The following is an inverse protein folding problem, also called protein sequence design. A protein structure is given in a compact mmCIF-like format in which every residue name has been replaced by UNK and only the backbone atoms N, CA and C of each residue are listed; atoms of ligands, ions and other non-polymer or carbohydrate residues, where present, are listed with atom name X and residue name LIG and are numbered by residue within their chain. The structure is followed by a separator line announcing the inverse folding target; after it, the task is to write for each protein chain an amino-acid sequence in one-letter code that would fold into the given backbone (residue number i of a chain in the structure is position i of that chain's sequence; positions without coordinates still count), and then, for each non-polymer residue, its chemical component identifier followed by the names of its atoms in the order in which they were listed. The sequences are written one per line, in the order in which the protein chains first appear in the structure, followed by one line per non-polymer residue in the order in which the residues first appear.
data_IF_496673335300
#
_entry.id   IF_496673335300
#
_cell.length_a   1.000
_cell.length_b   1.000
_cell.length_c   1.000
_cell.angle_alpha   90.00
_cell.angle_beta   90.00
_cell.angle_gamma   90.00
#
_symmetry.space_group_name_H-M   'P 1'
#
loop_
_entity.id
_entity.type
_entity.pdbx_description
1 polymer ?
#
# COMPACT_ATOMS: atom_id res chain seq x y z
N UNK A 1 4.69 5.39 -40.82
CA UNK A 1 6.55 5.89 -40.68
C UNK A 1 6.36 5.70 -39.33
N UNK A 2 7.64 5.24 -38.77
CA UNK A 2 8.33 5.11 -37.34
C UNK A 2 9.20 6.11 -37.45
N UNK A 3 9.31 7.05 -36.46
CA UNK A 3 9.67 8.06 -35.98
C UNK A 3 10.70 7.60 -35.07
N UNK A 4 11.62 7.49 -35.61
CA UNK A 4 13.22 6.68 -34.80
C UNK A 4 13.56 8.02 -34.03
N UNK A 5 13.00 8.30 -32.84
CA UNK A 5 14.14 9.19 -31.73
C UNK A 5 15.58 8.76 -31.66
N UNK A 6 16.24 9.99 -32.46
CA UNK A 6 17.43 9.63 -32.37
C UNK A 6 17.86 10.71 -30.93
N UNK A 7 18.72 10.20 -30.00
CA UNK A 7 19.19 10.98 -29.12
C UNK A 7 20.48 11.16 -29.59
N UNK A 8 20.06 12.88 -29.37
CA UNK A 8 21.23 13.53 -29.81
C UNK A 8 22.18 13.45 -28.56
N UNK A 9 23.58 13.97 -28.90
CA UNK A 9 24.66 13.46 -27.29
C UNK A 9 24.76 15.45 -26.92
N UNK A 10 23.72 16.19 -26.87
CA UNK A 10 23.81 17.26 -26.23
C UNK A 10 23.75 17.67 -24.75
N UNK A 11 23.26 16.42 -23.98
CA UNK A 11 23.18 16.53 -22.37
C UNK A 11 24.23 16.53 -21.73
N UNK A 12 25.63 15.81 -22.26
CA UNK A 12 26.89 16.09 -21.68
C UNK A 12 26.85 16.82 -21.02
N UNK A 13 26.68 18.33 -21.39
CA UNK A 13 27.60 19.66 -20.72
C UNK A 13 26.47 20.18 -20.21
N UNK A 14 25.10 19.66 -19.77
CA UNK A 14 23.94 20.50 -18.62
C UNK A 14 24.01 19.87 -17.57
N UNK A 15 24.38 19.12 -17.12
CA UNK A 15 24.73 17.87 -15.82
C UNK A 15 26.01 17.71 -15.38
N UNK A 16 26.65 18.38 -14.35
CA UNK A 16 27.97 18.47 -13.82
C UNK A 16 28.00 17.30 -13.01
N UNK A 17 26.90 16.61 -12.15
CA UNK A 17 26.84 15.73 -10.91
C UNK A 17 26.14 14.78 -11.46
N UNK A 18 26.30 13.60 -10.93
CA UNK A 18 25.12 12.34 -10.69
C UNK A 18 23.90 12.49 -10.00
N UNK A 19 23.71 13.94 -9.30
CA UNK A 19 22.52 14.24 -8.95
C UNK A 19 21.88 14.65 -9.71
N UNK A 20 21.87 15.63 -10.40
CA UNK A 20 21.22 16.18 -11.88
C UNK A 20 21.34 15.56 -12.85
N UNK A 21 21.58 14.27 -12.91
CA UNK A 21 21.31 13.26 -14.28
C UNK A 21 20.24 12.35 -13.75
N UNK A 22 20.10 12.37 -12.29
CA UNK A 22 19.14 11.07 -12.04
C UNK A 22 17.64 12.40 -12.04
N UNK A 23 17.75 13.18 -11.24
CA UNK A 23 16.41 14.39 -11.42
C UNK A 23 16.14 14.59 -12.97
N UNK A 24 16.88 14.51 -14.08
CA UNK A 24 16.58 14.59 -15.43
C UNK A 24 16.24 13.31 -16.02
N UNK A 25 16.73 12.22 -15.81
CA UNK A 25 16.10 10.63 -15.91
C UNK A 25 14.85 10.69 -15.19
N UNK A 26 14.66 10.90 -14.01
CA UNK A 26 13.33 10.57 -13.33
C UNK A 26 12.40 11.57 -14.47
N UNK A 27 12.45 13.15 -14.39
CA UNK A 27 11.57 14.04 -15.11
C UNK A 27 11.44 13.25 -16.73
N UNK A 28 12.63 13.08 -17.43
CA UNK A 28 12.31 12.87 -18.76
C UNK A 28 11.60 11.46 -19.23
N UNK A 29 11.81 10.39 -17.65
CA UNK A 29 10.84 8.97 -17.88
C UNK A 29 9.19 9.56 -18.03
N UNK A 30 8.96 10.13 -16.72
CA UNK A 30 7.76 10.44 -16.90
C UNK A 30 7.05 11.66 -17.63
N UNK A 31 7.68 12.14 -18.18
CA UNK A 31 6.95 12.55 -19.27
C UNK A 31 6.79 11.38 -20.91
N UNK A 32 7.43 10.54 -21.20
CA UNK A 32 7.02 9.79 -21.69
C UNK A 32 5.77 8.95 -21.35
N UNK A 33 5.41 8.57 -19.82
CA UNK A 33 4.83 7.53 -19.57
C UNK A 33 3.00 8.81 -19.61
N UNK A 34 3.23 10.09 -19.43
CA UNK A 34 2.42 10.58 -19.10
C UNK A 34 0.94 10.70 -20.68
N UNK A 35 1.59 10.10 -21.78
CA UNK A 35 0.92 9.45 -23.01
C UNK A 35 0.28 7.82 -22.69
N UNK A 36 0.66 7.32 -21.38
CA UNK A 36 0.49 5.91 -21.27
C UNK A 36 -0.59 5.87 -20.13
N UNK A 37 -0.63 6.96 -18.90
CA UNK A 37 -1.20 6.93 -18.12
C UNK A 37 -3.02 7.45 -17.88
N UNK A 38 -3.08 7.57 -19.14
CA UNK A 38 -4.66 8.13 -19.16
C UNK A 38 -6.12 6.96 -19.28
N UNK A 39 -5.39 5.63 -19.65
CA UNK A 39 -6.15 4.64 -19.43
C UNK A 39 -5.99 3.38 -18.22
N UNK A 40 -4.99 3.28 -17.59
CA UNK A 40 -4.50 2.12 -16.63
C UNK A 40 -4.90 2.90 -15.52
N UNK A 41 -5.24 4.65 -14.97
CA UNK A 41 -5.50 5.17 -13.69
C UNK A 41 -6.90 4.38 -12.76
N UNK A 42 -7.32 3.95 -13.89
CA UNK A 42 -9.20 3.59 -13.40
C UNK A 42 -9.29 2.33 -13.03
N UNK A 43 -8.36 1.40 -12.51
CA UNK A 43 -8.45 0.36 -12.02
C UNK A 43 -7.15 0.06 -10.65
N UNK A 44 -7.58 1.50 -10.15
CA UNK A 44 -6.81 1.10 -8.48
C UNK A 44 -7.00 -0.31 -8.21
N UNK A 45 -5.71 -1.60 -7.80
CA UNK A 45 -6.03 -2.71 -7.43
C UNK A 45 -6.46 -2.93 -5.98
N UNK A 46 -6.27 -1.98 -5.00
CA UNK A 46 -7.02 -2.57 -3.86
C UNK A 46 -8.54 -2.08 -3.98
N UNK A 47 -8.95 -1.95 -4.98
CA UNK A 47 -10.34 -1.83 -5.24
C UNK A 47 -10.83 -2.93 -5.10
N UNK A 48 -10.03 -4.12 -5.49
CA UNK A 48 -10.50 -5.31 -6.06
C UNK A 48 -10.54 -6.26 -4.81
N UNK A 49 -9.23 -5.86 -4.07
CA UNK A 49 -9.34 -6.67 -2.84
C UNK A 49 -10.61 -6.66 -1.70
N UNK A 50 -11.08 -5.36 -1.44
CA UNK A 50 -11.97 -5.42 -0.68
C UNK A 50 -13.60 -6.67 -0.41
N UNK A 51 -13.20 -7.79 -1.03
CA UNK A 51 -13.76 -8.71 -0.88
C UNK A 51 -13.44 -9.41 0.47
N UNK A 52 -14.17 -9.84 1.70
CA UNK A 52 -13.77 -10.50 2.65
C UNK A 52 -13.22 -11.65 2.38
N UNK A 53 -11.94 -11.84 1.86
CA UNK A 53 -11.08 -13.24 1.65
C UNK A 53 -10.41 -13.55 2.71
N UNK A 54 -10.26 -12.90 3.65
CA UNK A 54 -9.31 -13.19 5.22
C UNK A 54 -10.08 -13.60 5.83
N UNK A 55 -10.13 -15.20 5.82
CA UNK A 55 -11.00 -15.63 7.25
C UNK A 55 -10.42 -15.51 8.56
N UNK A 56 -9.03 -14.61 8.81
CA UNK A 56 -8.38 -14.28 9.83
C UNK A 56 -9.28 -12.91 10.08
N UNK A 57 -9.65 -11.51 9.55
CA UNK A 57 -10.27 -11.15 10.08
C UNK A 57 -11.63 -11.21 10.67
N UNK A 58 -11.50 -10.24 12.17
CA UNK A 58 -12.60 -10.66 12.65
C UNK A 58 -13.06 -9.23 13.07
N UNK A 59 -14.42 -9.11 13.35
CA UNK A 59 -15.14 -8.15 14.25
C UNK A 59 -15.12 -7.88 15.56
N UNK A 60 -14.86 -7.27 16.61
CA UNK A 60 -15.14 -7.24 18.06
C UNK A 60 -16.08 -8.42 18.42
N UNK A 61 -17.06 -8.78 18.17
CA UNK A 61 -17.90 -10.15 18.36
C UNK A 61 -17.45 -11.16 18.14
N UNK A 62 -16.99 -11.22 16.72
CA UNK A 62 -16.82 -12.70 15.88
C UNK A 62 -15.21 -12.31 16.95
N UNK A 63 -14.19 -11.27 16.89
CA UNK A 63 -12.99 -11.92 18.03
C UNK A 63 -13.07 -12.91 19.09
N UNK A 64 -14.18 -12.18 20.45
CA UNK A 64 -14.82 -12.91 21.45
C UNK A 64 -14.71 -14.19 21.46
N UNK A 65 -15.32 -14.82 20.52
CA UNK A 65 -15.68 -15.65 19.93
C UNK A 65 -14.38 -17.43 19.76
N UNK A 66 -12.60 -16.43 18.97
CA UNK A 66 -12.00 -16.97 19.33
C UNK A 66 -11.72 -18.01 20.24
N UNK A 67 -10.99 -19.33 19.75
CA UNK A 67 -9.89 -19.62 20.99
C UNK A 67 -9.09 -18.90 21.42
N UNK A 68 -8.23 -17.84 21.14
CA UNK A 68 -7.12 -17.07 21.10
C UNK A 68 -7.88 -15.61 21.40
N UNK A 69 -8.83 -15.36 21.63
CA UNK A 69 -9.39 -14.38 22.15
C UNK A 69 -8.80 -13.25 23.09
N UNK A 70 -8.12 -13.93 24.19
CA UNK A 70 -7.30 -13.64 25.24
C UNK A 70 -6.16 -12.88 24.63
N UNK A 71 -5.36 -13.24 23.56
CA UNK A 71 -4.33 -12.68 23.00
C UNK A 71 -4.73 -11.44 22.32
N UNK A 72 -5.57 -11.89 21.59
CA UNK A 72 -6.21 -10.04 20.25
C UNK A 72 -6.86 -9.03 21.52
N UNK A 73 -7.50 -9.95 22.85
CA UNK A 73 -7.96 -8.58 24.05
C UNK A 73 -6.28 -8.00 24.58
N UNK A 74 -5.47 -8.73 24.72
CA UNK A 74 -4.27 -7.67 24.93
C UNK A 74 -3.70 -7.03 23.79
N UNK A 75 -3.47 -7.87 22.30
CA UNK A 75 -3.41 -6.70 21.22
C UNK A 75 -4.70 -5.23 21.27
N UNK A 76 -5.74 -5.72 21.51
CA UNK A 76 -6.26 -4.27 21.62
C UNK A 76 -5.93 -3.59 23.03
N UNK A 77 -6.05 -4.01 23.93
CA UNK A 77 -5.41 -3.08 25.32
C UNK A 77 -4.02 -2.17 24.88
N UNK A 78 -3.25 -3.15 24.17
CA UNK A 78 -1.88 -2.01 23.47
C UNK A 78 -2.28 -1.13 22.42
N UNK A 79 -3.14 -1.39 21.93
CA UNK A 79 -3.37 -0.44 20.94
C UNK A 79 -4.26 0.91 21.36
N UNK A 80 -4.75 0.51 22.43
CA UNK A 80 -5.55 1.64 23.25
C UNK A 80 -4.76 2.57 24.27
N UNK A 81 -3.95 1.74 24.39
CA UNK A 81 -2.72 2.36 25.53
C UNK A 81 -2.01 3.40 24.61
N UNK A 82 -1.62 2.57 23.62
CA UNK A 82 -0.02 3.12 22.61
C UNK A 82 -1.15 4.71 21.87
N UNK A 83 -2.48 4.81 21.86
CA UNK A 83 -3.50 5.87 21.48
C UNK A 83 -3.48 6.91 22.49
N UNK A 84 -3.51 6.65 24.01
CA UNK A 84 -3.82 7.68 25.15
C UNK A 84 -2.12 7.74 25.36
N UNK A 85 -1.69 7.41 25.33
CA UNK A 85 -0.11 7.62 25.98
C UNK A 85 0.49 8.77 24.77
N UNK A 86 -0.15 8.63 24.04
CA UNK A 86 0.09 9.66 22.45
C UNK A 86 -0.82 10.92 22.13
N UNK A 87 -1.68 10.59 23.14
CA UNK A 87 -3.38 12.29 23.16
C UNK A 87 -3.39 12.29 21.24
N UNK A 88 -3.91 11.12 21.70
CA UNK A 88 -4.70 10.54 20.19
C UNK A 88 -6.13 10.95 20.11
N UNK A 89 -6.55 10.91 21.40
CA UNK A 89 -8.23 11.56 21.63
C UNK A 89 -7.70 12.08 23.29
N UNK A 90 -9.17 12.77 23.37
CA UNK A 90 -9.71 13.55 24.99
C UNK A 90 -10.90 13.09 25.23
N UNK A 91 -11.07 11.97 26.17
CA UNK A 91 -12.12 11.46 27.12
C UNK A 91 -13.18 12.64 27.35
N UNK A 92 -14.20 13.22 27.11
CA UNK A 92 -15.08 14.32 27.47
C UNK A 92 -16.21 13.57 27.75
N UNK A 93 -17.53 14.39 28.28
CA UNK A 93 -17.89 14.30 28.88
C UNK A 93 -19.34 14.66 27.52
N UNK A 94 -19.82 13.58 26.96
CA UNK A 94 -21.07 13.79 26.10
C UNK A 94 -21.53 15.24 25.89
N UNK A 95 -22.04 15.68 27.28
CA UNK A 95 -22.99 16.92 26.67
C UNK A 95 -21.64 18.38 26.65
N UNK A 96 -20.34 18.20 26.40
CA UNK A 96 -19.63 19.05 26.58
C UNK A 96 -19.38 18.77 24.88
N UNK A 97 -19.66 17.62 23.97
CA UNK A 97 -19.87 17.82 22.80
C UNK A 97 -20.92 18.66 21.91
N UNK A 98 -20.63 20.00 20.86
CA UNK A 98 -21.58 20.25 20.07
C UNK A 98 -22.91 20.10 20.25
N UNK A 99 -23.83 20.66 20.34
CA UNK A 99 -24.91 20.50 19.94
C UNK A 99 -25.45 20.15 18.55
N UNK A 100 -25.83 19.45 18.00
CA UNK A 100 -26.62 18.67 16.96
C UNK A 100 -25.15 18.31 16.09
N UNK A 101 -24.14 18.05 16.74
CA UNK A 101 -22.76 17.36 15.69
C UNK A 101 -22.91 15.95 16.12
N UNK A 102 -22.44 14.90 14.69
CA UNK A 102 -23.23 13.78 15.10
C UNK A 102 -21.83 13.24 15.51
N UNK A 103 -21.79 12.34 16.39
CA UNK A 103 -20.48 10.97 16.64
C UNK A 103 -20.47 10.33 15.83
N UNK A 104 -19.37 10.24 15.57
CA UNK A 104 -18.84 8.49 14.75
C UNK A 104 -18.97 7.15 15.15
N UNK A 105 -18.96 6.38 14.52
CA UNK A 105 -18.79 5.16 15.61
C UNK A 105 -17.36 4.40 15.43
N UNK A 106 -16.75 3.76 16.65
CA UNK A 106 -15.48 3.31 16.38
C UNK A 106 -15.47 1.83 16.46
N UNK A 107 -14.42 1.22 15.32
CA UNK A 107 -14.55 0.16 15.19
C UNK A 107 -13.38 -0.74 15.13
N UNK A 108 -13.38 -2.31 15.67
CA UNK A 108 -12.48 -2.59 15.98
C UNK A 108 -12.27 -3.44 14.72
N UNK A 109 -10.58 -3.59 13.88
CA UNK A 109 -10.69 -4.75 13.53
C UNK A 109 -9.43 -5.64 14.12
N UNK A 110 -9.52 -6.97 13.57
CA UNK A 110 -9.17 -8.01 14.66
C UNK A 110 -8.24 -8.64 13.27
N UNK A 111 -6.75 -9.01 13.64
CA UNK A 111 -6.05 -9.84 12.25
C UNK A 111 -4.89 -10.77 12.87
N UNK A 112 -5.03 -12.02 12.63
CA UNK A 112 -3.79 -12.32 12.81
C UNK A 112 -2.74 -12.31 11.39
N UNK A 113 -1.67 -11.92 11.98
CA UNK A 113 -0.30 -11.52 11.05
C UNK A 113 0.15 -13.21 11.29
N UNK A 114 0.60 -14.37 10.22
CA UNK A 114 1.04 -15.30 10.31
C UNK A 114 3.06 -15.26 9.04
N UNK A 115 3.73 -15.80 9.86
CA UNK A 115 4.97 -16.40 9.27
C UNK A 115 4.26 -17.19 7.46
N UNK A 116 5.47 -16.82 6.89
CA UNK A 116 4.94 -17.74 5.48
C UNK A 116 4.96 -19.77 5.81
N UNK A 117 5.39 -19.87 6.62
CA UNK A 117 5.19 -21.69 7.19
C UNK A 117 3.74 -21.92 8.14
N UNK A 118 2.94 -20.69 8.10
CA UNK A 118 1.59 -20.28 8.53
C UNK A 118 1.21 -20.53 10.11
N UNK A 119 2.50 -20.54 10.79
CA UNK A 119 2.56 -20.39 12.37
C UNK A 119 1.80 -18.72 12.86
N UNK A 120 1.26 -18.15 13.41
CA UNK A 120 1.16 -16.73 14.15
C UNK A 120 2.53 -16.24 14.76
N UNK A 121 2.36 -15.14 13.84
CA UNK A 121 3.34 -14.10 13.85
C UNK A 121 3.02 -13.39 14.91
N UNK A 122 2.00 -12.67 15.26
CA UNK A 122 1.12 -11.49 16.02
C UNK A 122 -0.27 -11.57 15.84
N UNK A 123 -0.84 -11.48 16.90
CA UNK A 123 -2.11 -10.94 16.86
C UNK A 123 -2.29 -9.18 16.81
N UNK A 124 -3.12 -8.90 16.14
CA UNK A 124 -3.01 -7.60 15.34
C UNK A 124 -4.63 -6.86 15.77
N UNK A 125 -4.63 -5.95 16.90
CA UNK A 125 -5.64 -5.31 16.96
C UNK A 125 -5.20 -3.86 16.12
N UNK A 126 -6.79 -3.00 15.49
CA UNK A 126 -6.51 -1.90 15.00
C UNK A 126 -7.86 -1.05 15.29
N UNK A 127 -7.86 0.14 15.62
CA UNK A 127 -8.89 0.85 15.93
C UNK A 127 -8.83 2.13 15.11
N UNK A 128 -9.98 2.22 14.66
CA UNK A 128 -10.53 2.64 13.42
C UNK A 128 -11.81 3.91 13.54
N UNK A 129 -12.20 4.86 13.03
CA UNK A 129 -13.32 5.40 13.04
C UNK A 129 -14.45 5.04 11.75
N UNK A 130 -15.24 5.27 12.12
CA UNK A 130 -16.05 4.97 10.75
C UNK A 130 -16.63 6.38 9.89
N UNK A 131 -15.59 6.40 9.19
CA UNK A 131 -15.45 7.45 8.49
C UNK A 131 -16.78 7.57 7.08
N UNK A 132 -17.25 6.50 7.10
CA UNK A 132 -18.47 6.76 6.09
C UNK A 132 -19.73 7.58 6.89
N UNK A 133 -19.68 7.61 8.59
CA UNK A 133 -20.45 8.42 9.40
C UNK A 133 -19.90 9.99 9.45
N UNK A 134 -19.03 10.61 8.57
CA UNK A 134 -18.52 11.94 8.34
C UNK A 134 -19.35 12.16 7.19
N UNK A 135 -20.00 13.79 7.43
CA UNK A 135 -20.57 14.79 6.88
C UNK A 135 -19.87 15.58 5.95
N UNK A 136 -19.55 15.96 4.34
CA UNK A 136 -18.77 16.77 3.86
C UNK A 136 -19.22 18.29 3.87
N UNK A 137 -17.86 18.68 4.01
CA UNK A 137 -18.39 20.28 4.56
C UNK A 137 -18.55 20.72 5.94
N UNK A 138 -18.66 18.80 6.59
CA UNK A 138 -18.60 20.05 8.01
C UNK A 138 -17.79 19.24 8.85
N UNK A 139 -17.05 18.41 9.07
CA UNK A 139 -16.06 17.66 9.61
C UNK A 139 -14.77 16.63 8.84
N UNK A 140 -15.13 16.64 7.15
CA UNK A 140 -14.11 16.70 6.08
C UNK A 140 -14.42 17.33 4.71
N UNK A 141 -13.17 18.00 4.17
CA UNK A 141 -13.50 18.27 2.91
C UNK A 141 -12.75 17.56 1.49
N UNK A 142 -11.25 17.80 1.56
CA UNK A 142 -10.75 17.03 0.77
C UNK A 142 -10.01 15.44 1.72
N UNK A 143 -10.06 14.26 0.66
CA UNK A 143 -9.67 13.00 1.11
C UNK A 143 -8.64 12.34 -0.30
N UNK A 144 -8.39 12.73 -0.84
CA UNK A 144 -7.34 12.56 -2.02
C UNK A 144 -5.67 12.84 -1.26
N UNK A 145 -5.25 11.40 -0.80
CA UNK A 145 -4.06 11.40 -1.45
C UNK A 145 -3.13 10.54 -2.13
N UNK A 146 -2.12 11.03 -2.55
CA UNK A 146 -1.16 9.69 -3.45
C UNK A 146 -0.57 8.76 -3.29
N UNK A 147 -0.37 8.15 -3.34
CA UNK A 147 0.64 7.04 -3.46
C UNK A 147 1.88 6.65 -4.53
N UNK A 148 2.84 6.52 -4.24
CA UNK A 148 4.05 5.90 -4.85
C UNK A 148 3.53 5.12 -6.27
N UNK A 149 3.91 5.29 -7.35
CA UNK A 149 3.54 4.42 -8.76
C UNK A 149 4.67 3.59 -8.60
N UNK A 150 4.17 2.34 -8.78
CA UNK A 150 5.41 1.05 -9.06
C UNK A 150 6.29 1.05 -9.73
N UNK A 151 6.09 2.03 -10.93
CA UNK A 151 7.06 2.62 -12.24
C UNK A 151 7.62 2.96 -11.49
N UNK A 152 7.52 4.31 -10.60
CA UNK A 152 8.66 5.55 -9.64
C UNK A 152 9.52 4.19 -8.50
N UNK A 153 9.03 3.41 -8.35
CA UNK A 153 9.73 2.44 -7.31
C UNK A 153 10.82 1.61 -8.16
N UNK A 154 10.21 0.83 -8.93
CA UNK A 154 11.32 0.06 -9.78
C UNK A 154 12.27 0.34 -10.59
N UNK A 155 11.93 1.96 -11.15
CA UNK A 155 13.01 2.70 -12.04
C UNK A 155 13.70 3.12 -10.87
N UNK A 156 13.72 3.75 -9.83
CA UNK A 156 14.58 4.58 -8.98
C UNK A 156 15.29 2.77 -8.29
N UNK A 157 14.86 1.69 -8.13
CA UNK A 157 15.67 0.68 -7.19
C UNK A 157 16.72 0.30 -8.51
N UNK A 158 16.00 0.07 -9.96
CA UNK A 158 17.19 -0.07 -11.17
C UNK A 158 18.42 1.42 -11.34
N UNK A 159 17.83 2.45 -10.92
CA UNK A 159 18.96 3.68 -11.11
C UNK A 159 19.44 3.39 -9.89
N UNK A 160 19.22 2.84 -8.31
CA UNK A 160 20.47 2.92 -7.08
C UNK A 160 21.28 2.14 -7.20
N UNK A 161 21.04 0.56 -8.20
CA UNK A 161 21.59 -0.34 -8.62
C UNK A 161 22.91 0.24 -9.56
N UNK A 162 22.16 0.71 -11.05
CA UNK A 162 23.38 1.02 -11.83
C UNK A 162 24.38 1.98 -10.92
N UNK A 163 23.82 2.96 -10.23
CA UNK A 163 24.65 4.09 -9.48
C UNK A 163 25.36 3.59 -8.37
N UNK A 164 25.57 2.62 -7.50
CA UNK A 164 25.54 1.62 -7.11
C UNK A 164 25.40 2.61 -5.46
N UNK A 165 23.86 2.74 -5.19
CA UNK A 165 23.09 3.59 -4.35
C UNK A 165 23.01 2.77 -3.08
N UNK A 166 22.60 2.89 -1.58
CA UNK A 166 22.06 2.62 -0.84
C UNK A 166 20.79 2.89 -0.51
N UNK A 167 20.45 1.66 -0.42
CA UNK A 167 18.84 1.71 0.13
C UNK A 167 18.33 1.19 1.37
N UNK A 168 17.67 2.20 1.58
CA UNK A 168 17.21 1.39 3.44
C UNK A 168 15.56 1.44 3.39
N UNK A 169 15.13 1.06 4.15
CA UNK A 169 13.59 0.97 4.53
C UNK A 169 12.87 1.40 6.02
N UNK A 170 12.52 2.39 5.90
CA UNK A 170 11.50 2.82 7.28
C UNK A 170 10.00 2.52 7.20
N UNK A 171 9.45 2.38 8.30
CA UNK A 171 8.07 2.47 8.27
C UNK A 171 7.42 3.51 9.42
N UNK A 172 6.36 4.28 9.32
CA UNK A 172 5.99 4.98 10.62
C UNK A 172 5.17 4.50 11.35
N UNK A 173 4.92 4.27 12.38
CA UNK A 173 4.44 3.81 13.36
C UNK A 173 2.94 4.22 14.02
N UNK A 174 2.09 4.15 13.06
CA UNK A 174 0.57 4.20 13.46
C UNK A 174 0.56 5.93 12.83
N UNK A 175 0.97 5.93 11.22
CA UNK A 175 1.38 7.07 10.62
C UNK A 175 0.14 8.07 10.23
N UNK A 176 -1.23 7.63 10.29
CA UNK A 176 -2.46 9.00 10.41
C UNK A 176 -2.31 9.08 11.61
N UNK A 177 -2.69 8.57 13.16
CA UNK A 177 -2.26 9.30 13.85
C UNK A 177 -1.12 10.44 14.51
N UNK A 178 -0.43 10.47 13.85
CA UNK A 178 0.62 11.44 13.51
C UNK A 178 0.64 12.18 13.51
N UNK A 179 -0.62 13.23 12.39
CA UNK A 179 -1.20 14.04 11.70
C UNK A 179 -2.56 14.52 12.74
N UNK A 180 -2.30 15.90 12.45
CA UNK A 180 -3.54 16.38 13.20
C UNK A 180 -4.80 16.72 12.73
N UNK A 181 -5.95 17.24 13.50
CA UNK A 181 -6.82 17.15 12.48
C UNK A 181 -7.47 18.78 12.68
N UNK A 182 -7.73 19.08 11.39
CA UNK A 182 -7.98 20.78 11.33
C UNK A 182 -8.94 20.95 12.02
N UNK A 183 -10.41 20.11 12.06
CA UNK A 183 -11.76 19.77 12.20
C UNK A 183 -11.60 18.98 13.95
N UNK A 184 -12.42 19.61 14.74
CA UNK A 184 -12.83 18.49 15.69
C UNK A 184 -13.77 17.23 14.98
N UNK A 185 -13.11 16.33 15.44
CA UNK A 185 -13.95 14.99 15.30
C UNK A 185 -14.31 14.07 16.73
N UNK A 186 -15.46 13.89 16.92
CA UNK A 186 -16.49 13.01 17.57
C UNK A 186 -16.44 11.50 17.84
N UNK A 187 -16.39 11.09 18.27
CA UNK A 187 -16.35 9.22 18.20
C UNK A 187 -16.92 8.36 19.42
N UNK A 188 -17.47 7.99 19.29
CA UNK A 188 -17.91 6.72 20.62
C UNK A 188 -17.12 6.50 20.77
N UNK A 189 -17.21 5.73 22.57
CA UNK A 189 -16.46 4.81 22.92
C UNK A 189 -16.01 3.73 22.38
N UNK A 190 -14.79 2.95 22.07
CA UNK A 190 -14.81 1.68 21.51
C UNK A 190 -15.20 0.87 21.81
N UNK A 191 -15.79 -0.42 21.85
CA UNK A 191 -16.18 -1.35 22.65
C UNK A 191 -15.03 -1.97 23.52
N UNK A 192 -15.52 -2.52 24.49
CA UNK A 192 -14.07 -3.02 25.67
C UNK A 192 -13.34 -2.09 26.24
N UNK A 193 -13.57 -0.57 26.29
CA UNK A 193 -12.60 0.16 26.83
C UNK A 193 -13.38 0.34 28.09
N UNK A 194 -14.50 -0.14 28.44
CA UNK A 194 -14.81 -0.06 29.91
C UNK A 194 -14.54 -1.22 30.49
N UNK A 195 -13.96 -2.43 29.73
CA UNK A 195 -13.06 -3.47 30.36
C UNK A 195 -11.77 -3.01 31.34
N UNK A 196 -11.65 -2.06 31.54
CA UNK A 196 -10.19 -1.66 32.23
C UNK A 196 -10.71 -1.01 33.85
N UNK A 197 -12.17 -0.86 34.26
CA UNK A 197 -12.89 -0.51 35.15
C UNK A 197 -12.80 0.75 35.68
N UNK A 198 -12.80 1.74 34.51
CA UNK A 198 -12.60 3.47 34.38
C UNK A 198 -14.06 3.69 34.83
N UNK A 199 -15.27 2.80 34.85
CA UNK A 199 -16.77 3.74 35.04
C UNK A 199 -16.92 3.83 33.84
N UNK A 200 -16.44 4.31 32.40
CA UNK A 200 -16.94 5.04 31.53
C UNK A 200 -17.64 4.33 30.77
N UNK A 201 -18.68 4.87 30.44
CA UNK A 201 -20.24 4.74 29.93
C UNK A 201 -20.35 5.37 28.16
N UNK A 202 -20.61 4.93 27.44
CA UNK A 202 -20.83 5.30 26.21
C UNK A 202 -22.03 6.65 26.08
N UNK A 203 -23.20 6.02 26.94
CA UNK A 203 -24.07 7.05 26.99
C UNK A 203 -23.39 8.24 27.74
N UNK A 204 -22.65 8.22 28.67
CA UNK A 204 -22.11 9.72 29.36
C UNK A 204 -20.75 10.56 28.23
N UNK A 205 -20.17 9.49 27.86
CA UNK A 205 -18.85 10.39 27.28
C UNK A 205 -18.50 9.79 25.88
N UNK A 206 -17.67 11.09 25.24
CA UNK A 206 -17.20 10.61 24.02
C UNK A 206 -15.85 10.92 23.38
N UNK A 207 -15.01 10.37 22.79
CA UNK A 207 -13.30 10.59 22.51
C UNK A 207 -13.86 11.89 21.17
N UNK A 208 -13.17 13.11 21.75
CA UNK A 208 -12.70 13.66 20.93
C UNK A 208 -11.53 13.66 20.32
N UNK A 209 -11.06 13.64 18.68
CA UNK A 209 -9.97 12.99 18.41
C UNK A 209 -9.41 14.64 18.29
N UNK A 210 -7.90 14.05 18.85
CA UNK A 210 -6.97 15.00 17.99
C UNK A 210 -6.16 15.05 17.47
N UNK A 211 -6.26 13.91 16.79
CA UNK A 211 -5.37 13.34 15.80
C UNK A 211 -6.17 12.40 14.54
N UNK A 212 -5.81 12.76 13.48
CA UNK A 212 -6.12 11.46 12.93
C UNK A 212 -6.32 10.42 13.07
N UNK A 213 -7.21 9.30 12.80
CA UNK A 213 -7.13 8.33 12.90
C UNK A 213 -7.20 7.19 11.91
N UNK A 214 -7.01 5.72 11.53
CA UNK A 214 -7.53 5.30 10.29
C UNK A 214 -9.42 4.35 10.47
N UNK A 215 -9.34 4.95 9.15
CA UNK A 215 -10.92 4.81 8.99
C UNK A 215 -11.55 6.65 8.54
N UNK A 216 -10.92 7.75 9.19
CA UNK A 216 -11.33 8.83 8.88
C UNK A 216 -10.80 9.41 7.61
N UNK A 217 -11.77 10.03 6.65
CA UNK A 217 -12.13 9.93 4.87
C UNK A 217 -10.61 10.72 4.60
N UNK A 218 -10.27 12.25 5.67
CA UNK A 218 -8.70 12.78 5.62
C UNK A 218 -7.48 12.20 6.06
N UNK A 219 -7.93 12.00 6.75
CA UNK A 219 -6.83 10.97 7.33
C UNK A 219 -5.64 10.64 6.68
N UNK A 220 -5.62 10.08 5.65
CA UNK A 220 -4.32 9.66 4.71
C UNK A 220 -4.04 11.39 4.32
N UNK A 221 -5.06 11.79 3.41
CA UNK A 221 -4.39 13.56 3.15
C UNK A 221 -3.81 14.36 4.23
N UNK A 222 -3.93 14.07 5.53
CA UNK A 222 -3.36 14.68 7.01
C UNK A 222 -2.22 14.04 6.80
N UNK A 223 -2.08 13.13 6.73
CA UNK A 223 -0.77 12.56 7.38
C UNK A 223 0.27 12.53 6.19
N UNK A 224 0.48 12.71 4.61
CA UNK A 224 0.63 12.84 3.49
C UNK A 224 1.22 13.82 3.40
N UNK A 225 0.43 15.31 3.78
CA UNK A 225 0.78 16.65 3.98
C UNK A 225 1.49 16.90 4.87
N UNK A 226 1.23 16.36 6.28
CA UNK A 226 2.43 16.39 7.48
C UNK A 226 3.66 15.91 7.28
N UNK A 227 4.03 14.58 6.60
CA UNK A 227 4.80 14.25 6.23
C UNK A 227 5.95 15.00 4.91
N UNK A 228 4.94 15.20 3.98
CA UNK A 228 5.43 16.20 2.64
C UNK A 228 6.17 17.65 3.29
N UNK A 229 5.38 18.30 4.51
CA UNK A 229 5.84 19.47 5.17
C UNK A 229 6.87 19.26 5.92
N UNK A 230 7.34 18.32 6.58
CA UNK A 230 8.44 17.72 7.23
C UNK A 230 9.86 17.47 6.03
N UNK A 231 9.19 17.14 5.01
CA UNK A 231 9.91 16.49 3.90
C UNK A 231 11.07 18.43 3.49
N UNK A 232 9.91 18.85 2.83
CA UNK A 232 10.45 20.38 2.38
C UNK A 232 10.83 20.86 3.14
N UNK A 233 10.81 21.36 4.69
CA UNK A 233 11.35 21.94 5.40
C UNK A 233 12.90 21.86 5.78
N UNK A 234 13.31 19.82 5.44
CA UNK A 234 14.51 19.31 5.43
C UNK A 234 15.02 19.43 4.06
N UNK A 235 14.40 20.67 3.12
CA UNK A 235 15.07 20.65 1.79
C UNK A 235 14.99 20.10 0.51
N UNK A 236 13.88 18.64 1.16
CA UNK A 236 13.43 18.41 -0.63
C UNK A 236 12.55 19.03 -1.34
N UNK A 237 12.35 18.39 -2.70
CA UNK A 237 11.31 18.93 -3.41
C UNK A 237 10.82 17.65 -4.09
N UNK A 238 9.64 18.06 -3.88
CA UNK A 238 8.67 17.29 -4.63
C UNK A 238 9.07 17.01 -5.92
N UNK A 239 8.71 15.82 -6.47
CA UNK A 239 8.59 15.05 -7.89
C UNK A 239 7.46 15.67 -8.79
N UNK A 240 7.53 16.70 -9.74
CA UNK A 240 6.65 16.75 -10.67
C UNK A 240 5.59 15.96 -11.05
N UNK A 241 6.31 14.68 -11.02
CA UNK A 241 5.85 13.41 -12.39
C UNK A 241 5.42 12.09 -11.27
N UNK A 242 5.54 12.66 -9.88
CA UNK A 242 5.24 11.75 -8.77
C UNK A 242 4.90 11.81 -7.53
N UNK A 243 3.91 12.88 -6.89
CA UNK A 243 3.99 13.82 -5.86
C UNK A 243 4.58 13.05 -4.48
N UNK A 244 4.70 11.05 -4.44
CA UNK A 244 5.35 10.53 -3.13
C UNK A 244 6.96 10.43 -3.77
N UNK A 245 7.04 10.77 -4.73
CA UNK A 245 8.87 10.78 -4.65
C UNK A 245 9.62 12.19 -4.33
N UNK A 246 10.28 12.32 -3.17
CA UNK A 246 10.98 13.45 -3.36
C UNK A 246 12.56 13.59 -3.19
N UNK A 247 13.04 14.58 -3.48
CA UNK A 247 14.39 14.63 -3.79
C UNK A 247 15.23 15.68 -3.75
N UNK A 248 16.38 15.62 -2.91
CA UNK A 248 17.01 16.48 -2.62
C UNK A 248 18.80 16.56 -3.09
N UNK A 249 19.69 17.17 -3.07
CA UNK A 249 20.89 17.22 -3.16
C UNK A 249 21.96 15.75 -3.27
N UNK A 250 21.33 14.77 -1.86
CA UNK A 250 21.46 14.21 -0.98
C UNK A 250 21.45 12.97 -1.08
N UNK A 251 19.77 12.65 -1.52
CA UNK A 251 18.90 11.99 -1.06
C UNK A 251 17.74 11.88 -2.35
N UNK A 252 17.24 10.89 -2.48
CA UNK A 252 15.39 10.41 -3.14
C UNK A 252 15.08 9.74 -1.62
N UNK A 253 13.75 10.01 -1.36
CA UNK A 253 12.93 9.47 -0.80
C UNK A 253 11.25 8.98 -1.34
N UNK A 254 11.25 7.78 -1.35
CA UNK A 254 9.79 7.20 -2.08
C UNK A 254 8.89 7.24 -0.63
N UNK A 255 7.44 7.41 -0.81
CA UNK A 255 6.60 7.12 0.25
C UNK A 255 5.25 7.25 0.04
N UNK A 256 5.24 5.64 0.74
CA UNK A 256 3.79 4.91 0.28
C UNK A 256 3.10 4.76 1.71
N UNK A 257 2.53 5.52 1.71
CA UNK A 257 1.73 6.02 3.16
C UNK A 257 2.57 6.07 4.53
N UNK A 258 2.52 4.60 5.07
CA UNK A 258 3.40 4.53 6.43
C UNK A 258 4.96 4.04 5.36
N UNK A 259 5.18 3.60 4.67
CA UNK A 259 6.08 2.83 4.22
C UNK A 259 6.99 3.85 3.56
N UNK A 260 8.41 3.65 3.71
CA UNK A 260 9.19 4.58 2.99
C UNK A 260 11.10 4.54 2.19
N UNK A 261 10.95 4.27 1.15
CA UNK A 261 12.29 3.56 1.25
C UNK A 261 13.35 5.04 0.80
N UNK A 262 14.39 5.13 1.31
CA UNK A 262 15.64 6.38 1.38
C UNK A 262 16.58 5.71 0.30
N UNK A 263 17.05 6.52 -0.57
CA UNK A 263 18.04 6.11 -1.77
C UNK A 263 19.50 7.35 -1.47
N UNK A 264 20.16 7.02 -1.37
CA UNK A 264 21.90 7.94 -1.24
C UNK A 264 22.89 7.11 -1.94
N UNK A 265 23.54 7.94 -2.38
CA UNK A 265 24.88 7.40 -2.67
C UNK A 265 26.40 7.87 -1.76
N UNK A 266 25.86 8.72 -0.05
CA UNK A 266 26.63 9.34 0.81
C UNK A 266 25.98 8.31 1.70
N UNK A 267 26.96 7.85 2.45
CA UNK A 267 26.92 6.44 3.34
C UNK A 267 26.46 7.25 5.05
N UNK A 268 26.47 9.09 4.75
CA UNK A 268 26.42 9.35 6.01
C UNK A 268 24.53 10.27 5.70
N UNK A 269 24.55 10.38 4.54
CA UNK A 269 23.19 10.84 4.57
C UNK A 269 21.69 10.26 5.02
N UNK A 270 21.83 9.24 5.12
CA UNK A 270 21.04 8.02 5.47
C UNK A 270 20.48 8.26 6.75
N UNK A 271 21.65 8.04 7.80
CA UNK A 271 21.83 8.11 9.18
C UNK A 271 21.43 9.38 9.44
N UNK A 272 21.70 10.42 9.00
CA UNK A 272 21.62 11.74 9.24
C UNK A 272 20.30 11.77 9.56
N UNK A 273 19.43 11.77 7.95
CA UNK A 273 18.18 12.11 8.24
C UNK A 273 17.16 11.44 8.95
N UNK A 274 17.63 10.08 8.88
CA UNK A 274 16.72 9.06 9.98
C UNK A 274 16.84 10.08 11.69
N UNK A 275 17.88 10.51 12.01
CA UNK A 275 18.05 11.27 13.41
C UNK A 275 17.49 12.40 13.47
N UNK A 276 17.56 13.25 11.92
CA UNK A 276 16.63 14.65 12.08
C UNK A 276 15.23 14.25 12.05
N UNK A 277 14.98 13.22 11.86
CA UNK A 277 13.17 12.45 12.00
C UNK A 277 13.02 12.16 13.12
N UNK A 278 13.80 11.88 13.97
CA UNK A 278 14.02 11.50 15.48
C UNK A 278 13.86 12.85 16.19
N UNK A 279 14.79 13.56 16.00
CA UNK A 279 14.89 14.91 16.60
C UNK A 279 14.28 16.20 16.06
N UNK A 280 13.66 15.76 15.37
CA UNK A 280 12.39 17.16 14.69
C UNK A 280 11.44 16.92 15.37
N UNK A 281 11.07 18.44 15.03
CA UNK A 281 10.13 19.20 15.70
C UNK A 281 8.71 18.57 15.69
N UNK A 282 8.59 17.33 14.55
CA UNK A 282 7.45 16.84 14.21
C UNK A 282 7.11 15.17 15.08
N UNK A 283 8.13 15.23 16.27
CA UNK A 283 8.35 13.95 17.13
C UNK A 283 7.80 12.25 16.06
N UNK A 284 8.36 12.16 14.62
CA UNK A 284 7.94 11.02 14.38
C UNK A 284 8.17 9.78 14.91
N UNK A 285 7.64 8.85 15.05
CA UNK A 285 7.43 7.46 15.44
C UNK A 285 7.63 6.57 14.21
N UNK A 286 8.64 5.92 14.22
CA UNK A 286 8.79 4.53 12.61
C UNK A 286 9.78 3.76 13.81
N UNK A 287 9.84 2.74 12.87
CA UNK A 287 10.66 2.05 12.48
C UNK A 287 11.79 2.03 11.53
N UNK A 288 13.13 1.66 12.06
CA UNK A 288 14.12 1.41 11.17
C UNK A 288 14.29 -0.12 10.55
N UNK A 289 13.80 -0.45 9.12
CA UNK A 289 13.75 -2.09 8.80
C UNK A 289 14.97 -2.51 8.26
N UNK A 290 15.76 -1.36 7.94
CA UNK A 290 17.44 -1.68 7.59
C UNK A 290 17.18 -1.49 6.09
N UNK A 291 17.76 -2.35 6.01
CA UNK A 291 17.82 -2.72 4.37
C UNK A 291 16.99 -3.19 3.61
N UNK A 292 16.76 -3.05 2.21
CA UNK A 292 15.75 -3.36 1.04
C UNK A 292 15.26 -4.90 1.04
N UNK A 293 15.22 -6.17 1.88
CA UNK A 293 14.57 -7.28 1.83
C UNK A 293 13.20 -7.12 1.40
N UNK A 294 12.69 -6.40 1.89
CA UNK A 294 10.68 -6.37 1.36
C UNK A 294 10.35 -5.06 1.55
N UNK A 295 9.24 -5.10 0.42
CA UNK A 295 8.64 -4.26 0.29
C UNK A 295 7.01 -4.05 -0.27
N UNK A 296 6.02 -3.42 0.67
CA UNK A 296 5.00 -3.63 0.15
C UNK A 296 4.47 -4.99 -0.69
N UNK A 297 5.15 -6.09 0.14
CA UNK A 297 4.47 -7.82 0.24
C UNK A 297 5.60 -8.16 -0.99
N UNK A 298 6.58 -7.04 -1.78
CA UNK A 298 7.78 -7.93 -2.61
C UNK A 298 8.94 -7.78 -2.34
N UNK A 299 9.35 -9.59 -2.47
CA UNK A 299 10.32 -9.43 -1.94
C UNK A 299 11.34 -9.44 -3.07
N UNK A 300 12.76 -8.31 -2.26
CA UNK A 300 13.47 -7.93 -3.16
C UNK A 300 15.06 -8.69 -2.59
N UNK A 301 16.07 -9.36 -3.71
CA UNK A 301 16.96 -9.88 -3.19
C UNK A 301 18.37 -9.78 -4.36
N UNK A 302 19.70 -9.24 -4.09
CA UNK A 302 20.38 -9.01 -4.65
C UNK A 302 20.65 -9.89 -5.82
N UNK A 303 21.27 -9.73 -7.11
CA UNK A 303 21.53 -11.14 -7.68
C UNK A 303 22.56 -11.69 -7.31
N UNK A 304 23.45 -12.88 -7.69
CA UNK A 304 24.24 -13.79 -6.57
C UNK A 304 25.56 -12.83 -7.75
N UNK A 305 25.39 -12.05 -9.03
CA UNK A 305 26.94 -11.12 -9.51
C UNK A 305 26.60 -9.82 -9.11
N UNK A 306 26.05 -9.06 -7.86
CA UNK A 306 25.65 -7.79 -7.60
C UNK A 306 25.71 -7.23 -8.59
N UNK A 307 25.21 -7.77 -10.08
CA UNK A 307 24.01 -6.44 -11.24
C UNK A 307 22.77 -6.03 -11.16
N UNK A 308 22.50 -6.71 -9.97
CA UNK A 308 21.07 -6.36 -10.20
C UNK A 308 20.27 -6.68 -8.95
N UNK A 309 18.76 -7.14 -9.15
CA UNK A 309 17.43 -7.35 -7.65
C UNK A 309 16.83 -8.05 -8.71
N UNK A 310 16.04 -9.10 -7.43
CA UNK A 310 15.19 -10.20 -8.09
C UNK A 310 14.24 -9.65 -7.88
N UNK A 311 12.32 -9.25 -7.96
CA UNK A 311 11.58 -8.90 -7.50
C UNK A 311 10.70 -10.08 -7.59
N UNK A 312 10.40 -10.56 -6.27
CA UNK A 312 9.54 -11.80 -6.51
C UNK A 312 8.43 -11.22 -5.08
N UNK A 313 7.24 -12.06 -5.65
CA UNK A 313 5.92 -12.63 -4.77
C UNK A 313 5.26 -13.25 -4.63
N UNK A 314 6.55 -14.66 -3.78
CA UNK A 314 5.71 -16.02 -3.97
C UNK A 314 4.61 -16.37 -3.08
N UNK A 315 4.35 -15.78 -1.72
CA UNK A 315 2.98 -15.76 -0.90
C UNK A 315 1.72 -15.18 -2.33
N UNK A 316 2.25 -14.51 -2.57
CA UNK A 316 0.32 -13.61 -3.58
C UNK A 316 0.98 -15.36 -4.68
N UNK A 317 1.64 -15.62 -5.63
CA UNK A 317 1.68 -16.27 -6.46
C UNK A 317 0.93 -17.68 -5.89
N UNK A 318 1.73 -18.25 -4.94
CA UNK A 318 0.96 -19.29 -3.99
C UNK A 318 -0.29 -19.26 -3.98
N UNK A 319 -0.76 -18.42 -3.40
CA UNK A 319 -2.27 -17.73 -3.36
C UNK A 319 -3.21 -17.87 -4.82
N UNK A 320 -2.80 -17.09 -5.91
CA UNK A 320 -3.54 -17.85 -7.21
C UNK A 320 -3.35 -18.69 -7.24
N UNK A 321 -2.01 -19.78 -7.50
CA UNK A 321 -2.28 -21.13 -7.55
C UNK A 321 -3.12 -22.03 -7.05
N UNK A 322 -3.36 -21.85 -5.37
CA UNK A 322 -4.01 -22.24 -4.74
C UNK A 322 -5.58 -22.15 -5.20
N UNK A 323 -5.95 -20.61 -5.66
CA UNK A 323 -7.35 -20.06 -6.16
C UNK A 323 -8.11 -20.74 -7.08
N UNK A 324 -6.83 -21.65 -8.42
CA UNK A 324 -7.37 -21.51 -8.98
C UNK A 324 -7.40 -23.44 -9.07
N UNK A 325 -7.10 -24.14 -8.31
CA UNK A 325 -7.26 -25.67 -7.61
C UNK A 325 -6.06 -26.19 -8.74
N UNK A 326 -4.62 -25.50 -8.67
CA UNK A 326 -3.38 -25.75 -9.73
C UNK A 326 -2.73 -26.50 -8.34
N UNK A 327 -2.41 -28.09 -9.02
CA UNK A 327 -1.25 -28.97 -7.90
C UNK A 327 -0.14 -28.71 -8.87
N UNK A 328 0.48 -28.11 -7.94
CA UNK A 328 2.07 -28.58 -9.32
C UNK A 328 2.59 -29.32 -9.00
N UNK A 329 2.69 -30.59 -7.93
CA UNK A 329 3.19 -32.00 -8.26
C UNK A 329 2.42 -32.66 -9.39
N UNK A 330 1.22 -32.40 -9.82
CA UNK A 330 0.59 -33.37 -10.67
C UNK A 330 0.80 -32.81 -12.60
N UNK A 331 0.98 -31.34 -12.21
CA UNK A 331 0.53 -30.56 -13.42
C UNK A 331 2.04 -30.30 -14.12
N UNK A 332 1.63 -31.28 -15.15
CA UNK A 332 2.84 -30.93 -16.47
C UNK A 332 3.29 -29.26 -16.64
N UNK A 333 4.22 -28.66 -16.58
CA UNK A 333 4.55 -27.10 -16.99
C UNK A 333 4.61 -27.25 -18.09
N UNK A 334 3.25 -26.60 -18.94
CA UNK A 334 3.08 -25.81 -20.10
C UNK A 334 3.88 -24.86 -20.48
N UNK A 335 5.10 -25.16 -21.05
CA UNK A 335 6.25 -24.41 -21.26
C UNK A 335 6.13 -23.51 -22.59
N UNK A 336 4.46 -23.46 -23.32
CA UNK A 336 4.16 -22.96 -24.36
C UNK A 336 4.28 -21.50 -24.15
N UNK A 337 4.72 -20.25 -24.60
CA UNK A 337 4.69 -18.94 -24.79
C UNK A 337 3.03 -18.93 -24.61
N UNK A 338 2.99 -17.63 -23.72
CA UNK A 338 1.67 -17.07 -23.65
C UNK A 338 1.34 -16.90 -25.10
N UNK A 339 -0.21 -17.84 -25.68
CA UNK A 339 0.16 -16.87 -27.47
C UNK A 339 -0.71 -15.13 -26.93
N UNK A 340 0.18 -14.56 -27.27
CA UNK A 340 -0.27 -12.46 -27.29
C UNK A 340 -0.95 -12.49 -28.84
N UNK A 341 -0.84 -13.72 -29.59
CA UNK A 341 -1.02 -13.56 -31.03
C UNK A 341 -2.62 -13.19 -31.63
N UNK A 342 -3.52 -13.42 -30.79
CA UNK A 342 -4.98 -13.04 -31.07
C UNK A 342 -5.48 -12.22 -30.10
N UNK A 343 -6.10 -11.40 -30.39
CA UNK A 343 -7.23 -10.52 -29.11
C UNK A 343 -8.23 -11.49 -29.15
N UNK A 344 -8.75 -11.98 -27.93
CA UNK A 344 -9.41 -11.94 -27.42
C UNK A 344 -10.71 -11.65 -27.43
N UNK A 345 -11.98 -12.05 -28.23
CA UNK A 345 -13.29 -11.58 -28.85
C UNK A 345 -13.72 -11.14 -27.03
N UNK A 346 -14.22 -9.58 -27.42
CA UNK A 346 -14.99 -9.19 -25.88
C UNK A 346 -16.42 -10.52 -25.21
N UNK A 347 -16.74 -11.24 -26.27
CA UNK A 347 -17.65 -12.20 -26.06
C UNK A 347 -16.99 -13.92 -26.48
N UNK A 348 -17.47 -14.45 -25.85
CA UNK A 348 -17.36 -15.43 -26.70
C UNK A 348 -18.98 -16.26 -26.15
N UNK A 349 -19.91 -16.18 -27.50
CA UNK A 349 -21.25 -16.16 -27.50
C UNK A 349 -21.66 -17.63 -27.31
N UNK A 350 -20.58 -18.93 -27.62
CA UNK A 350 -21.08 -20.46 -28.49
C UNK A 350 -20.02 -20.80 -27.23
N UNK A 351 -19.12 -20.30 -26.26
CA UNK A 351 -18.74 -21.16 -25.37
C UNK A 351 -19.07 -21.88 -24.55
N UNK A 352 -19.08 -22.66 -23.92
CA UNK A 352 -19.55 -23.76 -22.70
C UNK A 352 -19.81 -23.05 -21.70
N UNK A 353 -20.73 -23.08 -20.44
CA UNK A 353 -20.48 -22.15 -19.44
C UNK A 353 -20.04 -22.87 -18.24
N UNK A 354 -19.21 -22.01 -17.53
CA UNK A 354 -18.13 -21.77 -16.52
C UNK A 354 -18.69 -22.99 -15.48
N UNK A 355 -17.65 -24.01 -15.40
CA UNK A 355 -18.02 -24.72 -14.68
C UNK A 355 -16.79 -25.00 -13.02
N UNK A 356 -16.03 -23.88 -12.82
CA UNK A 356 -15.20 -23.73 -11.56
C UNK A 356 -15.89 -22.59 -11.05
N UNK A 357 -15.20 -23.56 -9.79
CA UNK A 357 -15.87 -22.69 -8.50
C UNK A 357 -15.15 -21.64 -7.78
N UNK A 358 -14.02 -20.83 -8.67
CA UNK A 358 -13.21 -20.10 -8.46
C UNK A 358 -13.67 -18.43 -8.68
N UNK A 359 -13.15 -17.67 -7.59
CA UNK A 359 -14.01 -15.90 -8.42
C UNK A 359 -12.87 -15.58 -9.26
N UNK A 360 -13.58 -15.31 -10.22
CA UNK A 360 -13.07 -14.92 -11.70
C UNK A 360 -12.08 -13.10 -11.55
N UNK A 361 -12.79 -12.40 -11.01
CA UNK A 361 -12.65 -11.45 -10.64
C UNK A 361 -11.36 -11.10 -9.88
N UNK A 362 -11.56 -11.90 -8.76
CA UNK A 362 -10.62 -11.68 -7.80
C UNK A 362 -9.11 -12.21 -7.98
N UNK A 363 -8.95 -13.37 -8.72
CA UNK A 363 -8.09 -14.02 -9.87
C UNK A 363 -7.51 -12.94 -10.69
N UNK A 364 -8.29 -12.07 -11.69
CA UNK A 364 -7.87 -10.99 -12.15
C UNK A 364 -7.33 -9.91 -11.49
N UNK A 365 -7.50 -9.59 -10.20
CA UNK A 365 -7.12 -8.62 -9.34
C UNK A 365 -5.89 -8.94 -8.62
N UNK A 366 -5.84 -10.25 -8.48
CA UNK A 366 -4.63 -10.83 -7.95
C UNK A 366 -3.40 -10.72 -9.00
N UNK A 367 -3.74 -11.01 -10.14
CA UNK A 367 -2.72 -11.19 -11.21
C UNK A 367 -2.46 -9.83 -11.58
N UNK A 368 -3.84 -8.78 -11.67
CA UNK A 368 -3.55 -7.52 -12.04
C UNK A 368 -2.29 -6.51 -10.49
N UNK A 369 -2.30 -6.96 -9.90
CA UNK A 369 -1.34 -6.68 -9.15
C UNK A 369 -0.08 -7.50 -9.58
N UNK A 370 0.24 -8.58 -9.66
CA UNK A 370 1.30 -8.92 -10.09
C UNK A 370 1.78 -8.72 -10.73
N UNK A 371 1.34 -8.47 -11.83
CA UNK A 371 1.69 -7.70 -13.09
C UNK A 371 2.13 -6.47 -13.09
N UNK A 372 1.49 -5.77 -11.92
CA UNK A 372 1.88 -4.02 -12.25
C UNK A 372 3.11 -4.31 -11.10
N UNK A 373 3.48 -5.12 -10.02
CA UNK A 373 4.60 -5.30 -9.14
C UNK A 373 5.75 -5.90 -9.82
N UNK A 374 5.98 -6.75 -9.47
CA UNK A 374 6.98 -7.88 -9.93
C UNK A 374 7.19 -8.66 -11.09
N UNK A 375 5.85 -8.68 -12.21
CA UNK A 375 6.10 -9.61 -13.39
C UNK A 375 5.33 -8.86 -14.33
N UNK A 376 5.75 -7.55 -14.86
CA UNK A 376 5.70 -6.96 -16.03
C UNK A 376 5.00 -7.44 -17.23
N UNK A 377 5.88 -8.84 -17.76
CA UNK A 377 5.53 -9.32 -18.62
C UNK A 377 4.41 -10.35 -18.93
N UNK A 378 3.13 -10.20 -17.73
CA UNK A 378 2.05 -10.76 -17.34
C UNK A 378 0.84 -9.87 -18.21
N UNK A 379 1.46 -8.47 -18.46
CA UNK A 379 0.49 -7.58 -18.39
C UNK A 379 -0.02 -7.56 -19.44
N UNK A 380 0.24 -7.82 -20.87
CA UNK A 380 -1.23 -8.28 -22.18
C UNK A 380 -1.65 -9.27 -21.60
N UNK A 381 -1.20 -10.15 -21.23
CA UNK A 381 -2.41 -11.50 -21.25
C UNK A 381 -3.46 -11.11 -20.23
N UNK A 382 -3.11 -10.44 -19.12
CA UNK A 382 -3.92 -9.92 -17.78
C UNK A 382 -4.91 -9.33 -18.38
N UNK A 383 -4.53 -8.47 -19.03
CA UNK A 383 -5.21 -7.20 -19.24
C UNK A 383 -6.46 -8.14 -20.63
N UNK A 384 -6.01 -8.52 -21.53
CA UNK A 384 -6.87 -9.92 -22.11
C UNK A 384 -8.07 -10.62 -21.46
N UNK A 385 -7.67 -10.93 -20.34
CA UNK A 385 -8.49 -11.51 -19.58
C UNK A 385 -9.25 -10.65 -18.82
N UNK A 386 -8.93 -9.49 -17.88
CA UNK A 386 -9.30 -8.98 -17.62
C UNK A 386 -10.62 -7.99 -18.20
N UNK A 387 -10.76 -7.80 -19.66
CA UNK A 387 -11.83 -7.62 -20.56
C UNK A 387 -12.83 -8.37 -20.48
N UNK A 388 -12.89 -9.40 -20.41
CA UNK A 388 -14.01 -10.63 -19.83
C UNK A 388 -14.36 -10.63 -18.68
N UNK A 389 -14.17 -10.15 -18.03
CA UNK A 389 -14.33 -10.28 -16.43
C UNK A 389 -15.96 -10.42 -16.23
N UNK A 390 -16.93 -9.91 -17.41
CA UNK A 390 -18.59 -10.07 -17.28
C UNK A 390 -18.94 -11.00 -18.12
N UNK A 391 -17.99 -12.11 -19.17
CA UNK A 391 -18.67 -12.89 -19.77
C UNK A 391 -17.55 -14.09 -19.81
N UNK A 392 -17.68 -15.35 -19.06
CA UNK A 392 -16.55 -16.37 -17.96
C UNK A 392 -17.22 -17.61 -19.26
N UNK A 393 -17.09 -18.14 -20.44
CA UNK A 393 -16.91 -18.79 -20.69
C UNK A 393 -15.85 -20.27 -20.71
N UNK A 394 -15.60 -21.13 -21.41
CA UNK A 394 -14.54 -22.21 -20.86
C UNK A 394 -13.08 -21.74 -21.92
N UNK A 395 -13.12 -21.06 -22.74
CA UNK A 395 -12.08 -20.25 -23.45
C UNK A 395 -11.01 -19.90 -22.54
N UNK A 396 -11.87 -19.03 -21.83
CA UNK A 396 -10.92 -18.46 -20.39
C UNK A 396 -10.39 -19.01 -19.72
N UNK A 397 -11.22 -20.07 -19.27
CA UNK A 397 -10.10 -21.49 -18.07
C UNK A 397 -8.75 -21.63 -18.57
N UNK A 398 -8.54 -22.07 -20.14
CA UNK A 398 -7.53 -22.74 -20.58
C UNK A 398 -6.27 -21.58 -21.01
N UNK A 399 -6.81 -20.03 -20.66
CA UNK A 399 -6.17 -18.82 -21.09
C UNK A 399 -5.30 -18.72 -19.66
N UNK A 400 -6.16 -18.34 -18.45
CA UNK A 400 -5.61 -18.14 -17.26
C UNK A 400 -4.68 -19.43 -16.73
N UNK A 401 -5.51 -20.25 -17.33
CA UNK A 401 -4.57 -21.78 -17.08
C UNK A 401 -2.54 -21.54 -17.43
N UNK A 402 -3.15 -21.58 -18.47
CA UNK A 402 -1.72 -20.90 -19.66
C UNK A 402 -0.52 -19.96 -18.96
N UNK A 403 -1.23 -18.91 -18.83
CA UNK A 403 -0.65 -17.92 -17.91
C UNK A 403 0.21 -18.00 -16.89
N UNK A 404 -0.32 -19.03 -16.00
CA UNK A 404 0.08 -19.49 -15.01
C UNK A 404 1.35 -20.83 -14.96
N UNK A 405 1.18 -21.55 -16.11
CA UNK A 405 2.18 -22.66 -16.59
C UNK A 405 3.61 -21.67 -16.60
N UNK A 406 3.31 -20.65 -17.10
CA UNK A 406 5.10 -20.47 -17.19
C UNK A 406 5.80 -19.97 -15.99
N UNK A 407 5.49 -20.35 -14.94
CA UNK A 407 6.57 -20.73 -13.64
C UNK A 407 7.17 -22.16 -13.91
#
# INVERSE_FOLDING_TARGET
MATTLQWTPTLNGLYSSTENLVLATVNSYHSANQLFDNTLNSLHPMALVAEKQDNEAYTFKEMLRQPDAADFIQAMMKEASDHESRDHWTVIPRSKAPLGEKTILAIWAFKRKRFPDGRINKWKARLCAHGGMQTYGVNYWDTYAPTVNWISIRFLLVVAQILDLNTQAIDFVLAFPQADLEVPVYMELPAGMDLEGRGLSSSSYVLKLNKSLYGLKQGSLNWHNKLKDALINRGFVESISDPCVFISKKMIILVYVDDCILISKDDIAIPAFIKSLEEGPENFVFTDEGSLESYLGVSTEKCPDGKGFTMSQPLLIDRIIKAIGFDMATTKSVRDNVPACYPLLNKDVDGPAKKANWKYRSLIGMLGYLQGTSRPDLSMPTHQCASLTMTQNFLMRGLSRKLLGTY
#
